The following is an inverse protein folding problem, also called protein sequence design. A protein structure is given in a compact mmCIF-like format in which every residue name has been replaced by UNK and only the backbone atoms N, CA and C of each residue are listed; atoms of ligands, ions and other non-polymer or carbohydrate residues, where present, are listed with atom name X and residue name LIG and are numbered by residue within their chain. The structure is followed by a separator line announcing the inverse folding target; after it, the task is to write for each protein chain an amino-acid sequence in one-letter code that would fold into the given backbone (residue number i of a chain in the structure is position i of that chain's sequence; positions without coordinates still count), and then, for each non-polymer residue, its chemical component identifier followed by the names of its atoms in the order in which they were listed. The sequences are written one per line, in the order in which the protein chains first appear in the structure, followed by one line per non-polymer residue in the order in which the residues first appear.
data_IF_153084322661
#
_entry.id   IF_153084322661
#
_cell.length_a   1.000
_cell.length_b   1.000
_cell.length_c   1.000
_cell.angle_alpha   90.00
_cell.angle_beta   90.00
_cell.angle_gamma   90.00
#
_symmetry.space_group_name_H-M   'P 1'
#
loop_
_entity.id
_entity.type
_entity.pdbx_description
1 polymer ?
#
# COMPACT_ATOMS: atom_id res chain seq x y z
N UNK A 1 -8.23 -27.40 -20.68
CA UNK A 1 -7.59 -27.28 -19.01
C UNK A 1 -8.24 -25.80 -19.11
N UNK A 2 -9.51 -25.74 -17.87
CA UNK A 2 -9.72 -24.02 -17.76
C UNK A 2 -8.85 -23.75 -16.33
N UNK A 3 -8.62 -23.06 -16.56
CA UNK A 3 -7.54 -22.54 -15.43
C UNK A 3 -8.55 -21.93 -14.89
N UNK A 4 -8.51 -22.63 -13.22
CA UNK A 4 -9.56 -21.98 -12.31
C UNK A 4 -8.87 -20.87 -11.62
N UNK A 5 -9.67 -19.57 -11.74
CA UNK A 5 -9.05 -18.59 -11.38
C UNK A 5 -9.46 -18.74 -9.65
N UNK A 6 -8.70 -18.89 -8.97
CA UNK A 6 -8.41 -18.67 -7.82
C UNK A 6 -8.46 -18.15 -7.06
N UNK A 7 -10.29 -17.24 -7.24
CA UNK A 7 -10.69 -15.92 -6.30
C UNK A 7 -9.88 -16.47 -4.76
N UNK A 8 -8.76 -15.85 -4.27
CA UNK A 8 -8.42 -16.21 -3.39
C UNK A 8 -9.23 -14.82 -2.49
N UNK A 9 -10.55 -14.71 -2.04
CA UNK A 9 -10.98 -14.01 -1.31
C UNK A 9 -10.80 -13.70 -0.13
N UNK A 10 -9.70 -13.54 0.21
CA UNK A 10 -8.94 -13.65 1.65
C UNK A 10 -7.99 -12.23 1.53
N UNK A 11 -7.46 -12.09 -0.05
CA UNK A 11 -6.37 -10.88 0.14
C UNK A 11 -7.52 -9.40 -0.91
N UNK A 12 -7.75 -8.42 -0.05
CA UNK A 12 -7.82 -7.31 -0.81
C UNK A 12 -7.27 -7.19 -1.87
N UNK A 13 -5.72 -6.67 -1.85
CA UNK A 13 -5.00 -6.25 -2.53
C UNK A 13 -4.02 -7.30 -3.77
N UNK A 14 -4.02 -6.99 -5.09
CA UNK A 14 -3.20 -7.53 -5.74
C UNK A 14 -1.87 -6.98 -6.16
N UNK A 15 -1.46 -7.64 -7.02
CA UNK A 15 -0.01 -7.14 -7.79
C UNK A 15 -0.64 -6.83 -8.93
N UNK A 16 -0.34 -5.23 -9.53
CA UNK A 16 -0.34 -4.58 -10.65
C UNK A 16 -1.96 -4.05 -10.64
N UNK A 17 -2.45 -4.17 -9.25
CA UNK A 17 -3.75 -3.14 -8.90
C UNK A 17 -3.57 -1.79 -9.19
N UNK A 18 -4.35 -0.76 -9.59
CA UNK A 18 -3.87 0.38 -9.31
C UNK A 18 -5.07 0.83 -8.09
N UNK A 19 -4.02 1.81 -7.03
CA UNK A 19 -5.17 2.38 -6.12
C UNK A 19 -4.78 3.60 -5.77
N UNK A 20 -5.50 4.53 -5.18
CA UNK A 20 -5.58 5.81 -4.79
C UNK A 20 -5.56 5.85 -3.41
N UNK A 21 -5.16 6.83 -2.69
CA UNK A 21 -5.12 7.20 -1.11
C UNK A 21 -4.56 8.62 -0.71
N UNK A 22 -4.10 8.42 0.53
CA UNK A 22 -3.77 9.55 1.50
C UNK A 22 -2.64 8.72 1.80
N UNK A 23 -1.42 9.58 2.04
CA UNK A 23 -0.29 9.39 2.35
C UNK A 23 -0.04 11.20 3.38
N UNK A 24 -0.21 10.85 4.77
CA UNK A 24 -0.73 11.95 5.48
C UNK A 24 -2.12 12.60 5.19
N UNK A 25 -1.76 13.10 4.43
CA UNK A 25 -2.88 14.60 3.60
C UNK A 25 -2.42 14.89 1.96
N UNK A 26 -1.69 14.21 1.71
CA UNK A 26 -1.41 14.16 0.11
C UNK A 26 -1.89 12.91 -0.70
N UNK A 27 -3.03 13.38 -1.60
CA UNK A 27 -3.17 12.31 -2.05
C UNK A 27 -2.41 11.29 -3.04
N UNK A 28 -2.21 9.96 -3.36
CA UNK A 28 -1.84 9.76 -4.38
C UNK A 28 -2.26 8.83 -5.48
N UNK A 29 -1.56 8.28 -6.24
CA UNK A 29 -2.24 7.13 -7.14
C UNK A 29 -0.93 5.99 -7.37
N UNK A 30 -1.05 4.68 -6.87
CA UNK A 30 0.11 4.04 -6.93
C UNK A 30 -0.14 2.48 -7.47
N UNK A 31 0.60 2.14 -7.97
CA UNK A 31 0.40 0.49 -8.09
C UNK A 31 1.21 -0.45 -7.52
N UNK A 32 0.16 -1.47 -7.16
CA UNK A 32 1.01 -2.22 -6.15
C UNK A 32 1.75 -3.32 -7.23
N UNK A 33 3.36 -3.35 -6.81
CA UNK A 33 4.17 -4.18 -7.28
C UNK A 33 4.41 -5.10 -6.62
N UNK A 34 4.15 -5.28 -5.26
CA UNK A 34 4.43 -6.81 -4.39
C UNK A 34 3.28 -6.72 -3.30
N UNK A 35 2.25 -7.67 -2.97
CA UNK A 35 1.71 -8.24 -1.77
C UNK A 35 2.20 -9.74 -1.18
N UNK A 36 2.75 -9.61 0.06
CA UNK A 36 3.41 -10.45 0.51
C UNK A 36 2.17 -10.57 2.10
N UNK A 37 1.93 -11.91 2.64
CA UNK A 37 0.89 -12.14 4.02
C UNK A 37 2.05 -11.90 5.04
N UNK A 38 1.63 -11.26 6.09
CA UNK A 38 2.49 -11.06 7.32
C UNK A 38 2.21 -12.33 8.38
N UNK A 39 3.11 -12.27 9.60
CA UNK A 39 2.53 -13.13 10.49
C UNK A 39 1.51 -13.19 11.13
N UNK A 40 0.89 -11.71 11.07
CA UNK A 40 -0.68 -11.56 11.87
C UNK A 40 -1.40 -12.07 10.39
N UNK A 41 -2.51 -12.47 10.79
CA UNK A 41 -3.65 -12.62 9.90
C UNK A 41 -4.52 -11.42 9.73
N UNK A 42 -4.72 -11.38 8.75
CA UNK A 42 -6.08 -9.60 8.00
C UNK A 42 -5.00 -8.75 8.00
N UNK A 43 -3.52 -8.58 8.29
CA UNK A 43 -2.31 -7.92 7.78
C UNK A 43 -1.35 -7.68 6.73
N UNK A 44 -1.67 -7.42 5.39
CA UNK A 44 -0.38 -7.88 4.38
C UNK A 44 0.70 -6.56 4.33
N UNK A 45 1.48 -6.80 4.05
CA UNK A 45 2.97 -6.04 3.47
C UNK A 45 2.21 -5.83 2.16
N UNK A 46 2.13 -4.69 1.35
CA UNK A 46 1.88 -3.89 -0.07
C UNK A 46 3.23 -3.72 -0.21
N UNK A 47 3.46 -3.36 -1.17
CA UNK A 47 4.54 -2.43 -1.85
C UNK A 47 3.87 -1.65 -3.12
N UNK A 48 3.73 -0.24 -2.97
CA UNK A 48 3.19 0.44 -3.77
C UNK A 48 4.14 1.14 -5.07
N UNK A 49 3.73 1.75 -5.98
CA UNK A 49 4.65 2.03 -6.74
C UNK A 49 4.07 3.58 -7.17
N UNK A 50 4.43 4.11 -6.85
CA UNK A 50 4.09 5.72 -7.57
C UNK A 50 4.45 6.32 -8.26
N UNK A 51 3.28 6.56 -9.12
CA UNK A 51 3.81 7.16 -10.97
C UNK A 51 2.45 8.18 -11.00
N UNK A 52 3.41 9.60 -11.07
CA UNK A 52 4.30 9.98 -10.58
C UNK A 52 4.97 9.86 -9.14
N UNK A 53 6.20 10.19 -8.99
CA UNK A 53 6.49 10.29 -7.56
C UNK A 53 6.16 11.14 -6.64
N UNK A 54 5.65 10.64 -5.26
CA UNK A 54 4.83 11.90 -4.35
C UNK A 54 6.25 12.12 -3.60
N UNK A 55 6.02 13.82 -3.24
CA UNK A 55 6.46 14.02 -1.85
C UNK A 55 5.91 13.36 -1.07
N UNK A 56 6.52 12.65 0.14
CA UNK A 56 5.92 12.04 1.46
C UNK A 56 6.86 13.00 2.58
N UNK A 57 7.54 14.10 2.36
CA UNK A 57 7.80 14.90 3.55
C UNK A 57 6.59 15.53 4.20
N UNK A 58 6.53 15.40 5.85
CA UNK A 58 5.88 15.73 6.19
C UNK A 58 6.11 17.49 6.59
N UNK A 59 7.19 17.88 6.84
CA UNK A 59 7.42 19.42 6.61
C UNK A 59 7.64 19.92 5.59
N UNK A 60 7.30 21.19 5.54
CA UNK A 60 7.17 22.22 4.21
C UNK A 60 8.83 22.28 3.75
N UNK A 61 9.94 22.20 4.37
CA UNK A 61 11.81 22.60 4.13
C UNK A 61 11.74 21.37 3.30
N UNK A 62 11.51 20.43 3.93
CA UNK A 62 11.90 18.88 3.69
C UNK A 62 11.33 18.49 2.10
N UNK A 63 12.17 18.12 1.23
CA UNK A 63 11.32 17.35 -0.19
C UNK A 63 12.08 16.16 -0.19
N UNK A 64 10.88 15.24 -0.27
CA UNK A 64 11.34 13.58 0.45
C UNK A 64 10.53 12.97 -0.78
N UNK A 65 10.79 12.55 -2.42
CA UNK A 65 10.27 12.14 -3.27
C UNK A 65 10.18 10.84 -3.18
N UNK A 66 9.00 10.27 -2.71
CA UNK A 66 9.43 8.86 -2.38
C UNK A 66 8.55 8.28 -4.16
N UNK A 67 9.74 6.92 -4.43
CA UNK A 67 8.57 6.47 -5.74
C UNK A 67 7.72 5.04 -5.42
N UNK A 68 8.63 4.83 -4.53
CA UNK A 68 8.03 2.92 -3.55
C UNK A 68 8.07 3.39 -1.94
N UNK A 69 6.87 2.90 -1.75
CA UNK A 69 6.90 2.85 -0.35
C UNK A 69 6.43 1.22 0.00
N UNK A 70 6.44 1.01 1.08
CA UNK A 70 6.34 -0.75 1.28
C UNK A 70 5.50 -0.32 2.80
N UNK A 71 4.36 -0.69 2.95
CA UNK A 71 3.62 -0.63 4.28
C UNK A 71 2.83 -1.60 3.90
N UNK A 72 2.69 -2.21 5.90
CA UNK A 72 1.67 -3.13 6.27
C UNK A 72 0.12 -2.41 6.29
N UNK A 73 -0.64 -3.40 5.21
CA UNK A 73 -2.09 -2.78 5.45
C UNK A 73 -3.01 -3.79 5.42
N UNK A 74 -4.16 -3.08 7.01
CA UNK A 74 -5.17 -3.98 7.19
C UNK A 74 -5.99 -4.51 5.85
N UNK A 75 -7.35 -5.30 5.92
CA UNK A 75 -8.01 -5.31 5.24
C UNK A 75 -9.11 -4.31 5.08
N UNK A 76 -9.38 -3.46 5.74
CA UNK A 76 -9.66 -2.02 6.05
C UNK A 76 -9.10 -0.96 5.42
N UNK A 77 -7.94 -1.06 4.47
CA UNK A 77 -7.21 0.08 4.02
C UNK A 77 -5.95 0.41 4.97
N UNK A 78 -6.09 0.64 5.76
CA UNK A 78 -5.67 1.44 6.87
C UNK A 78 -3.58 0.54 7.15
N UNK A 79 -3.01 1.78 7.23
CA UNK A 79 -1.73 1.46 7.20
C UNK A 79 -1.16 0.98 9.07
N UNK A 80 -1.00 -0.43 9.73
CA UNK A 80 -0.99 -0.46 10.56
C UNK A 80 0.57 -0.22 11.10
N UNK A 81 1.10 0.02 12.03
CA UNK A 81 2.76 0.08 12.02
C UNK A 81 2.82 -0.95 13.33
N UNK A 82 3.37 -2.39 11.89
CA UNK A 82 4.20 -3.33 12.56
C UNK A 82 5.60 -3.19 12.89
N UNK A 83 6.32 -3.74 14.01
CA UNK A 83 7.60 -3.47 13.68
C UNK A 83 8.39 -3.81 13.15
N UNK A 84 9.10 -3.02 12.27
CA UNK A 84 9.96 -2.71 11.01
C UNK A 84 9.00 -2.07 9.68
N UNK A 85 8.20 -1.54 10.33
CA UNK A 85 7.34 -0.75 8.88
C UNK A 85 7.68 0.43 9.34
N UNK A 86 8.36 1.34 8.57
CA UNK A 86 8.10 2.83 8.35
C UNK A 86 7.33 3.57 8.23
N UNK A 87 6.26 3.07 7.86
CA UNK A 87 4.99 3.80 7.33
C UNK A 87 3.61 4.36 7.77
N UNK A 88 4.27 4.94 9.16
CA UNK A 88 2.76 5.35 9.73
C UNK A 88 1.91 6.57 8.54
N UNK A 89 1.07 6.32 8.29
CA UNK A 89 0.40 7.23 7.91
C UNK A 89 -0.30 6.79 6.34
N UNK A 90 -0.61 5.66 5.81
CA UNK A 90 -1.35 5.61 4.41
C UNK A 90 -2.33 4.83 4.91
N UNK A 91 -3.40 5.99 4.69
CA UNK A 91 -4.77 5.16 4.00
C UNK A 91 -5.11 5.17 2.51
N UNK A 92 -5.33 3.57 2.40
CA UNK A 92 -5.88 3.27 0.74
C UNK A 92 -7.62 3.61 0.62
N UNK A 93 -7.49 3.62 -0.39
CA UNK A 93 -9.27 3.58 -0.43
C UNK A 93 -9.40 2.24 -1.14
N UNK A 94 -9.79 1.41 -0.30
CA UNK A 94 -10.05 0.39 -1.01
C UNK A 94 -11.24 -0.09 -1.37
N UNK A 95 -11.75 -0.38 -2.61
CA UNK A 95 -13.15 -0.39 -3.00
C UNK A 95 -13.44 -1.39 -3.99
#
# INVERSE_FOLDING_TARGET
VEAASVQDDTAPYRVGQRITGLFHTTPFDARIIAVEETIKPELWRITLQFDPAIDVAVSPNLSMLRRRVTAVVGTDGKSRRLTGSETGGIALNVG
#
